data_IF_203797233196
#
_entry.id   IF_203797233196
#
_cell.length_a   1.000
_cell.length_b   1.000
_cell.length_c   1.000
_cell.angle_alpha   90.00
_cell.angle_beta   90.00
_cell.angle_gamma   90.00
#
_symmetry.space_group_name_H-M   'P 1'
#
loop_
_entity.id
_entity.type
_entity.pdbx_description
1 polymer ?
#
# COMPACT_ATOMS: atom_id res chain seq x y z
N UNK A 1 10.89 11.73 -4.61
CA UNK A 1 9.84 11.59 -3.48
C UNK A 1 9.26 10.82 -3.67
N UNK A 2 8.52 10.21 -4.39
CA UNK A 2 7.39 8.34 -4.11
C UNK A 2 7.84 8.48 -3.22
N UNK A 3 8.69 7.87 -2.93
CA UNK A 3 9.01 6.71 -1.97
C UNK A 3 8.54 7.33 -0.74
N UNK A 4 8.69 8.98 -0.20
CA UNK A 4 8.46 9.35 0.90
C UNK A 4 6.63 9.56 1.07
N UNK A 5 6.25 9.80 -0.16
CA UNK A 5 4.54 9.67 0.09
C UNK A 5 4.43 8.32 -0.09
N UNK A 6 4.79 6.93 -0.46
CA UNK A 6 4.67 5.57 -0.08
C UNK A 6 4.48 5.56 1.37
N UNK A 7 5.80 6.24 2.06
CA UNK A 7 6.09 5.90 3.56
C UNK A 7 4.77 6.49 4.24
N UNK A 8 4.40 7.82 3.75
CA UNK A 8 3.37 8.96 4.76
C UNK A 8 2.34 8.03 4.36
N UNK A 9 1.71 7.17 3.59
CA UNK A 9 0.21 6.53 3.23
C UNK A 9 0.26 5.44 3.70
N UNK A 10 1.42 4.21 4.02
CA UNK A 10 1.00 3.59 5.01
C UNK A 10 0.27 3.37 6.15
N UNK A 11 0.89 4.36 7.35
CA UNK A 11 -0.04 4.18 8.10
C UNK A 11 -2.08 4.69 7.91
N UNK A 12 -1.98 5.43 6.55
CA UNK A 12 -3.63 5.55 6.76
C UNK A 12 -4.22 4.55 6.24
N UNK A 13 -3.28 3.58 5.14
CA UNK A 13 -3.56 2.24 4.67
C UNK A 13 -3.86 1.24 5.79
N UNK A 14 -2.85 1.25 6.20
CA UNK A 14 -3.12 -0.14 7.77
C UNK A 14 -4.51 0.44 8.42
N UNK A 15 -4.69 1.61 8.57
CA UNK A 15 -5.77 2.41 9.46
C UNK A 15 -7.28 1.43 8.49
N UNK A 16 -7.19 2.06 7.05
CA UNK A 16 -8.60 1.57 6.28
C UNK A 16 -8.47 0.02 6.21
N UNK A 17 -7.48 -0.91 6.15
CA UNK A 17 -7.43 -2.25 5.73
C UNK A 17 -7.42 -3.05 7.50
N UNK A 18 -7.61 -2.43 8.79
CA UNK A 18 -8.07 -2.92 9.89
C UNK A 18 -9.61 -2.30 10.46
N UNK A 19 -10.53 -1.01 9.59
CA UNK A 19 -11.55 -0.81 9.58
C UNK A 19 -12.42 -2.09 9.65
N UNK A 20 -12.06 -2.88 8.87
CA UNK A 20 -13.08 -4.09 8.66
C UNK A 20 -14.37 -3.73 7.20
N UNK A 21 -13.87 -2.23 6.53
CA UNK A 21 -14.66 -1.86 5.28
C UNK A 21 -13.90 -2.60 3.87
N UNK A 22 -14.19 -3.15 3.02
CA UNK A 22 -13.56 -3.11 1.76
C UNK A 22 -13.35 -1.31 1.58
N UNK A 23 -12.08 -0.97 1.09
CA UNK A 23 -11.25 -0.34 0.77
C UNK A 23 -10.65 0.08 -0.71
N UNK A 24 -11.39 1.15 -1.52
CA UNK A 24 -10.07 1.16 -2.98
C UNK A 24 -9.39 2.19 -3.04
N UNK A 25 -8.21 1.53 -3.28
CA UNK A 25 -7.05 2.54 -2.98
C UNK A 25 -6.35 2.97 -4.96
N UNK A 26 -6.47 4.72 -5.31
CA UNK A 26 -6.20 4.98 -6.51
C UNK A 26 -4.84 5.57 -5.81
N UNK A 27 -3.95 4.88 -6.98
CA UNK A 27 -2.45 5.58 -7.68
C UNK A 27 -1.79 5.68 -8.81
N UNK A 28 -0.97 6.64 -8.89
CA UNK A 28 0.03 6.38 -9.99
C UNK A 28 0.60 5.26 -10.45
N UNK A 29 1.10 4.50 -11.94
CA UNK A 29 1.49 3.19 -11.50
C UNK A 29 3.28 3.10 -11.19
N UNK A 30 3.83 4.24 -10.61
CA UNK A 30 5.43 4.98 -10.06
C UNK A 30 5.12 4.27 -8.78
N UNK A 31 3.79 4.23 -7.88
CA UNK A 31 4.00 4.01 -6.53
C UNK A 31 4.05 2.71 -6.63
N UNK A 32 3.92 1.80 -7.45
CA UNK A 32 3.64 0.17 -7.26
C UNK A 32 4.40 -0.64 -7.27
N UNK A 33 5.63 -0.24 -8.37
CA UNK A 33 6.82 -1.22 -8.70
C UNK A 33 8.28 -1.28 -7.14
N UNK A 34 9.03 -2.11 -7.71
CA UNK A 34 10.24 -1.71 -6.64
C UNK A 34 10.35 -2.14 -5.29
N UNK A 35 11.17 -2.59 -4.74
CA UNK A 35 11.18 -2.72 -2.90
C UNK A 35 10.51 -1.35 -2.04
N UNK A 36 10.89 -0.42 -2.80
CA UNK A 36 9.71 0.58 -1.94
C UNK A 36 8.59 0.65 -2.55
N UNK A 37 7.88 0.22 -3.21
CA UNK A 37 6.55 0.01 -3.58
C UNK A 37 5.52 -0.71 -2.96
N UNK A 38 3.91 -0.30 -3.29
CA UNK A 38 3.11 0.02 -1.89
C UNK A 38 2.59 -1.66 -1.72
N UNK A 39 2.68 -2.59 -2.96
CA UNK A 39 2.84 -3.49 -2.58
C UNK A 39 3.12 -4.17 -1.52
N UNK A 40 4.86 -4.21 -2.27
CA UNK A 40 6.08 -4.98 -1.70
C UNK A 40 6.03 -4.29 0.00
N UNK A 41 5.60 -3.23 0.35
CA UNK A 41 5.75 -2.36 1.86
C UNK A 41 4.48 -3.29 2.19
N UNK A 42 3.73 -3.32 1.58
CA UNK A 42 2.09 -3.55 2.75
C UNK A 42 2.40 -5.16 2.30
N UNK A 43 2.90 -6.16 1.96
CA UNK A 43 3.78 -7.47 1.92
C UNK A 43 4.53 -7.67 3.02
N UNK A 44 5.43 -6.51 3.23
CA UNK A 44 6.24 -6.72 4.72
C UNK A 44 5.29 -6.48 6.25
N UNK A 45 4.50 -6.02 6.04
CA UNK A 45 3.22 -5.64 7.24
C UNK A 45 2.64 -6.44 7.09
N UNK A 46 2.52 -7.74 6.66
CA UNK A 46 2.49 -9.03 6.30
C UNK A 46 0.63 -8.96 5.79
N UNK A 47 0.23 -8.08 5.26
CA UNK A 47 -0.39 -8.06 4.10
C UNK A 47 -0.07 -9.26 2.91
N UNK A 48 -1.50 -10.03 2.69
CA UNK A 48 -1.55 -11.21 1.43
C UNK A 48 -1.93 -9.93 0.26
N UNK A 49 -0.86 -10.08 -0.88
CA UNK A 49 -1.51 -9.33 -2.02
C UNK A 49 -1.19 -10.70 -3.00
N UNK A 50 -2.69 -10.23 -3.81
CA UNK A 50 -3.44 -11.90 -4.85
C UNK A 50 -3.27 -10.64 -6.01
N UNK A 51 -3.50 -10.94 -7.13
CA UNK A 51 -4.13 -10.11 -8.50
C UNK A 51 -4.96 -10.99 -8.89
N UNK A 52 -5.94 -10.26 -8.72
CA UNK A 52 -7.54 -10.53 -9.81
C UNK A 52 -7.35 -10.90 -11.17
#
# INVERSE_FOLDING_TARGET
MIDVRNQNWLPKIDSYLRSGQTCFVVVGAGHIGGPTGLLALLKTRGCKVEQL
#
